data_IF_038757573875
#
_entry.id   IF_038757573875
#
_cell.length_a   1.000
_cell.length_b   1.000
_cell.length_c   1.000
_cell.angle_alpha   90.00
_cell.angle_beta   90.00
_cell.angle_gamma   90.00
#
_symmetry.space_group_name_H-M   'P 1'
#
loop_
_entity.id
_entity.type
_entity.pdbx_description
1 polymer ?
#
# COMPACT_ATOMS: atom_id res chain seq x y z
N UNK A 1 1.78 -9.44 40.91
CA UNK A 1 0.24 -8.60 40.52
C UNK A 1 -0.48 -8.39 41.68
N UNK A 2 -0.76 -7.66 42.42
CA UNK A 2 -1.57 -7.28 43.35
C UNK A 2 -2.61 -6.30 43.32
N UNK A 3 -3.98 -6.49 42.58
CA UNK A 3 -4.75 -5.86 42.07
C UNK A 3 -6.03 -6.02 42.98
N UNK A 4 -6.24 -4.96 43.33
CA UNK A 4 -7.41 -4.07 43.85
C UNK A 4 -8.71 -4.23 43.40
N UNK A 5 -9.65 -4.99 43.64
CA UNK A 5 -11.24 -4.57 43.01
C UNK A 5 -11.89 -3.64 43.72
N UNK A 6 -12.51 -3.00 42.72
CA UNK A 6 -13.51 -1.88 43.35
C UNK A 6 -14.88 -2.44 43.34
N UNK A 7 -15.91 -2.47 43.89
CA UNK A 7 -17.03 -3.12 43.66
C UNK A 7 -18.64 -2.15 43.80
N UNK A 8 -19.39 -1.64 43.28
CA UNK A 8 -20.78 -1.31 42.88
C UNK A 8 -21.69 -1.97 42.68
N UNK A 9 -22.80 -2.07 43.31
CA UNK A 9 -23.63 -3.09 43.49
C UNK A 9 -23.37 -4.47 43.68
N UNK A 10 -22.32 -4.97 44.41
CA UNK A 10 -21.72 -5.89 44.82
C UNK A 10 -21.04 -6.72 43.48
N UNK A 11 -20.93 -5.90 41.98
CA UNK A 11 -19.98 -6.57 41.35
C UNK A 11 -19.17 -5.82 40.92
N UNK A 12 -17.98 -6.29 40.27
CA UNK A 12 -16.45 -5.69 39.99
C UNK A 12 -16.32 -4.45 38.81
N UNK A 13 -16.41 -3.45 39.19
CA UNK A 13 -16.50 -2.48 38.06
C UNK A 13 -15.01 -1.48 38.01
N UNK A 14 -14.35 -1.39 39.03
CA UNK A 14 -12.93 -1.00 38.60
C UNK A 14 -11.72 -2.21 39.00
N UNK A 15 -10.38 -2.28 38.83
CA UNK A 15 -9.28 -2.29 39.19
C UNK A 15 -8.40 -1.67 39.16
N UNK A 16 -7.68 -1.25 40.66
CA UNK A 16 -6.57 -0.51 40.59
C UNK A 16 -5.30 -1.42 40.93
N UNK A 17 -4.48 -1.20 39.89
CA UNK A 17 -3.22 -1.62 39.37
C UNK A 17 -2.13 -1.00 39.77
N UNK A 18 -1.02 -1.42 40.19
CA UNK A 18 0.13 -0.58 40.15
C UNK A 18 0.71 0.08 38.98
N UNK A 19 0.70 1.10 38.30
CA UNK A 19 1.05 1.85 37.27
C UNK A 19 2.26 1.38 36.62
N UNK A 20 3.23 0.27 37.02
CA UNK A 20 3.75 -0.22 36.03
C UNK A 20 3.71 -1.61 35.61
N UNK A 21 2.65 -2.26 36.57
CA UNK A 21 2.17 -3.29 35.83
C UNK A 21 0.61 -3.55 35.10
N UNK A 22 0.25 -1.80 35.00
CA UNK A 22 -0.33 -1.50 33.72
C UNK A 22 0.24 -1.14 32.62
N UNK A 23 1.30 -0.62 32.48
CA UNK A 23 1.83 -0.50 31.83
C UNK A 23 2.79 -1.80 31.27
N UNK A 24 3.07 -2.08 31.91
CA UNK A 24 3.59 -3.86 31.43
C UNK A 24 2.09 -4.72 30.77
N UNK A 25 0.88 -4.26 31.47
CA UNK A 25 -0.30 -4.70 30.34
C UNK A 25 -0.96 -4.37 28.98
N UNK A 26 -0.56 -3.23 28.79
CA UNK A 26 -0.94 -2.42 27.43
C UNK A 26 0.60 -2.80 27.03
N UNK A 27 2.08 -2.56 26.84
CA UNK A 27 2.65 -2.97 26.50
C UNK A 27 2.59 -4.53 25.52
N UNK A 28 1.64 -5.21 26.81
CA UNK A 28 2.01 -6.53 26.38
C UNK A 28 0.81 -6.74 25.13
N UNK A 29 -0.24 -6.28 25.17
CA UNK A 29 -1.57 -6.08 24.23
C UNK A 29 -0.90 -5.29 23.25
N UNK A 30 -0.45 -4.13 23.08
CA UNK A 30 0.65 -3.89 22.06
C UNK A 30 1.03 -4.92 21.20
N UNK A 31 2.23 -6.07 22.07
CA UNK A 31 2.70 -6.40 21.11
C UNK A 31 1.85 -7.92 20.56
N UNK A 32 0.46 -8.08 21.23
CA UNK A 32 -0.41 -8.74 20.47
C UNK A 32 -1.19 -8.41 19.59
N UNK A 33 -1.20 -7.25 19.73
CA UNK A 33 -1.85 -6.39 18.16
C UNK A 33 -1.28 -7.07 17.08
N UNK A 34 0.15 -6.09 17.22
CA UNK A 34 1.12 -6.51 16.25
C UNK A 34 1.79 -7.74 15.56
N UNK A 35 1.31 -8.50 16.51
CA UNK A 35 1.25 -10.34 16.37
C UNK A 35 0.33 -10.04 15.45
N UNK A 36 -0.80 -10.09 15.65
CA UNK A 36 -2.34 -10.11 14.92
C UNK A 36 -2.32 -9.41 13.51
N UNK A 37 -1.74 -8.27 13.37
CA UNK A 37 -1.30 -7.95 12.24
C UNK A 37 -0.88 -8.08 11.54
N UNK A 38 0.40 -8.78 11.97
CA UNK A 38 1.46 -9.36 10.71
C UNK A 38 0.89 -10.47 10.87
N UNK A 39 0.21 -11.26 11.36
CA UNK A 39 -0.58 -12.85 11.04
C UNK A 39 -1.68 -12.40 10.35
N UNK A 40 -1.94 -11.65 9.83
CA UNK A 40 -3.19 -10.62 8.76
C UNK A 40 -2.66 -10.95 7.37
N UNK A 41 -1.54 -9.79 7.98
CA UNK A 41 -0.74 -8.79 6.18
C UNK A 41 -0.29 -10.54 6.23
N UNK A 42 0.21 -11.49 6.59
CA UNK A 42 1.00 -13.14 5.94
C UNK A 42 0.16 -13.53 5.63
N UNK A 43 -1.33 -13.83 6.50
CA UNK A 43 -2.55 -14.71 5.58
C UNK A 43 -2.78 -14.22 4.42
N UNK A 44 -3.39 -13.06 3.94
CA UNK A 44 -3.70 -11.89 2.82
C UNK A 44 -2.43 -12.46 1.58
N UNK A 45 -1.06 -12.27 1.79
CA UNK A 45 -0.12 -12.89 1.15
C UNK A 45 -0.14 -14.04 0.91
N UNK A 46 -0.48 -15.08 1.56
CA UNK A 46 -0.68 -16.42 1.36
C UNK A 46 -2.17 -17.05 0.53
N UNK A 47 -2.96 -15.77 0.58
CA UNK A 47 -3.90 -16.01 -0.07
C UNK A 47 -4.26 -15.14 -1.66
N UNK A 48 -2.79 -14.40 -2.15
CA UNK A 48 -2.14 -14.27 -3.14
C UNK A 48 -2.38 -13.03 -3.79
N UNK A 49 -2.57 -12.06 -2.70
CA UNK A 49 -2.34 -10.77 -2.65
C UNK A 49 -0.86 -10.74 -2.96
N UNK A 50 -0.82 -9.12 -3.61
CA UNK A 50 0.41 -9.10 -4.63
C UNK A 50 1.41 -8.67 -3.58
N UNK A 51 2.46 -8.92 -3.36
CA UNK A 51 3.32 -8.16 -2.90
C UNK A 51 4.20 -7.29 -3.88
N UNK A 52 4.71 -6.72 -3.43
CA UNK A 52 6.24 -5.72 -4.41
C UNK A 52 7.22 -5.90 -3.92
N UNK A 53 8.42 -5.72 -4.15
CA UNK A 53 10.01 -5.33 -3.91
C UNK A 53 10.13 -4.04 -3.83
N UNK A 54 10.85 -4.25 -2.66
CA UNK A 54 11.40 -2.77 -1.95
C UNK A 54 11.49 -1.93 -3.00
N UNK A 55 12.97 -2.10 -3.62
CA UNK A 55 13.57 -1.37 -4.64
C UNK A 55 12.05 -1.05 -5.76
N UNK A 56 11.54 -1.74 -6.07
CA UNK A 56 10.20 -1.07 -7.16
C UNK A 56 9.23 0.05 -5.92
N UNK A 57 8.85 0.10 -5.05
CA UNK A 57 8.14 0.81 -4.43
C UNK A 57 8.73 2.37 -3.77
N UNK A 58 10.59 2.12 -3.14
CA UNK A 58 11.56 2.89 -3.54
C UNK A 58 11.45 3.90 -4.62
N UNK A 59 11.71 3.35 -5.76
CA UNK A 59 11.48 3.74 -7.29
C UNK A 59 10.32 4.32 -7.20
N UNK A 60 9.10 3.89 -7.03
CA UNK A 60 8.06 4.66 -6.82
C UNK A 60 7.57 5.31 -6.60
N UNK A 61 8.15 5.87 -5.14
CA UNK A 61 7.92 6.75 -4.39
C UNK A 61 9.11 8.03 -4.29
N UNK A 62 10.40 7.45 -4.73
CA UNK A 62 11.31 8.38 -4.46
C UNK A 62 12.59 9.01 -5.56
N UNK A 63 11.99 8.02 -6.40
CA UNK A 63 12.96 8.16 -8.03
C UNK A 63 12.28 9.45 -9.18
N UNK A 64 11.39 10.29 -8.86
CA UNK A 64 10.60 11.45 -9.44
C UNK A 64 10.32 10.73 -11.50
N UNK A 65 10.61 9.68 -11.35
CA UNK A 65 9.75 9.10 -12.51
C UNK A 65 8.76 8.80 -13.13
N UNK A 66 8.27 8.79 -13.70
CA UNK A 66 6.70 8.73 -14.07
C UNK A 66 6.35 7.10 -13.71
N UNK A 67 5.06 7.25 -13.32
CA UNK A 67 4.47 6.13 -12.36
C UNK A 67 3.83 5.10 -13.10
N UNK A 68 3.52 5.23 -14.37
CA UNK A 68 3.81 4.80 -15.57
C UNK A 68 4.97 3.47 -16.20
N UNK A 69 5.83 4.73 -16.00
CA UNK A 69 7.48 3.95 -16.74
C UNK A 69 7.51 2.90 -15.98
N UNK A 70 7.52 2.98 -14.77
CA UNK A 70 8.08 2.11 -13.27
C UNK A 70 7.01 0.85 -13.27
N UNK A 71 5.70 1.35 -13.40
CA UNK A 71 4.97 -0.02 -13.85
C UNK A 71 5.18 -0.59 -14.65
N UNK A 72 5.06 -0.09 -16.01
CA UNK A 72 5.53 -0.63 -17.30
C UNK A 72 6.73 -1.49 -16.94
N UNK A 73 7.83 -0.80 -16.69
CA UNK A 73 9.14 -1.87 -16.37
C UNK A 73 9.30 -3.05 -15.21
N UNK A 74 7.99 -2.56 -14.16
CA UNK A 74 8.00 -3.65 -13.22
C UNK A 74 7.19 -5.12 -13.97
N UNK A 75 6.49 -5.04 -14.95
CA UNK A 75 5.64 -5.84 -15.84
C UNK A 75 6.30 -6.41 -16.52
N UNK A 76 7.28 -6.10 -16.89
CA UNK A 76 8.02 -6.63 -18.29
C UNK A 76 7.97 -6.12 -19.75
N UNK A 77 7.13 -5.21 -19.70
CA UNK A 77 6.29 -4.52 -20.73
C UNK A 77 7.24 -3.44 -21.45
N UNK A 78 7.78 -4.01 -22.49
CA UNK A 78 9.21 -2.68 -23.68
C UNK A 78 7.51 -1.67 -24.11
N UNK A 79 8.22 -0.60 -24.40
CA UNK A 79 7.18 0.42 -24.53
C UNK A 79 6.06 0.51 -25.72
N UNK A 80 6.97 -0.40 -27.09
CA UNK A 80 6.20 -1.28 -28.13
C UNK A 80 4.68 -1.91 -27.76
N UNK A 81 4.92 -2.63 -27.09
CA UNK A 81 3.97 -4.48 -26.06
C UNK A 81 3.36 -3.66 -25.84
N UNK A 82 3.65 -2.54 -25.00
CA UNK A 82 2.23 -1.76 -23.96
C UNK A 82 1.59 -1.03 -24.79
N UNK A 83 2.59 -0.40 -25.84
CA UNK A 83 1.58 0.48 -26.71
C UNK A 83 0.51 -0.43 -27.42
N UNK A 84 1.27 -1.28 -28.63
CA UNK A 84 0.25 -2.61 -29.07
C UNK A 84 -0.99 -2.81 -27.85
N UNK A 85 -0.75 -3.27 -26.78
CA UNK A 85 -1.46 -4.15 -25.90
C UNK A 85 -3.20 -2.76 -25.89
N UNK A 86 -2.57 -1.64 -25.81
CA UNK A 86 -3.24 -0.73 -25.14
C UNK A 86 -4.02 0.29 -26.55
N UNK A 87 -3.75 -0.01 -27.74
CA UNK A 87 -3.98 0.13 -29.13
C UNK A 87 -3.73 1.68 -29.48
N UNK A 88 -2.42 2.14 -28.58
CA UNK A 88 -2.11 2.91 -28.70
C UNK A 88 -0.40 3.25 -29.73
N UNK A 89 -0.21 4.40 -30.03
CA UNK A 89 1.17 4.55 -30.87
C UNK A 89 1.97 4.60 -30.07
N UNK A 90 3.34 3.79 -29.52
CA UNK A 90 4.31 4.08 -29.12
C UNK A 90 4.97 5.61 -28.84
N UNK A 91 5.05 6.31 -29.71
CA UNK A 91 5.30 7.87 -29.59
C UNK A 91 4.42 8.37 -28.47
N UNK A 92 3.09 8.31 -28.70
CA UNK A 92 1.81 8.29 -27.52
C UNK A 92 2.11 8.34 -26.39
N UNK A 93 2.30 6.54 -26.29
CA UNK A 93 2.77 6.28 -24.74
C UNK A 93 4.28 7.05 -24.21
N UNK A 94 4.97 7.08 -25.20
CA UNK A 94 6.41 7.86 -24.89
C UNK A 94 6.16 9.06 -24.37
N UNK A 95 4.92 10.07 -24.79
CA UNK A 95 4.92 11.35 -24.42
C UNK A 95 3.94 11.23 -23.00
N UNK A 96 3.32 10.63 -22.80
CA UNK A 96 2.87 10.41 -21.71
C UNK A 96 3.71 9.63 -20.67
N UNK A 97 4.60 8.26 -20.55
CA UNK A 97 5.63 8.67 -19.62
C UNK A 97 6.98 9.69 -19.36
N UNK A 98 6.83 10.55 -20.31
CA UNK A 98 7.58 11.59 -20.05
C UNK A 98 6.78 13.07 -19.29
N UNK A 99 5.50 12.66 -19.38
CA UNK A 99 4.72 13.63 -18.44
C UNK A 99 4.23 15.03 -19.85
N UNK A 100 5.11 14.75 -20.80
CA UNK A 100 4.50 15.47 -21.91
C UNK A 100 2.60 15.75 -22.73
N UNK A 101 2.71 14.88 -21.85
CA UNK A 101 0.77 14.60 -22.28
C UNK A 101 -0.22 13.52 -21.17
N UNK A 102 -1.14 14.18 -20.76
CA UNK A 102 -2.14 13.15 -20.05
C UNK A 102 -2.82 11.96 -20.46
N UNK A 103 -2.85 10.78 -19.93
CA UNK A 103 -3.84 10.21 -20.82
C UNK A 103 -5.74 10.30 -20.76
N UNK A 104 -6.12 9.92 -21.53
CA UNK A 104 -7.51 10.10 -21.31
C UNK A 104 -8.17 9.15 -20.38
N UNK A 105 -9.33 8.89 -19.69
CA UNK A 105 -9.75 7.89 -19.27
C UNK A 105 -9.44 6.88 -19.34
N UNK A 106 -9.94 6.49 -20.75
CA UNK A 106 -10.51 5.06 -21.77
C UNK A 106 -8.92 4.67 -21.86
N UNK A 107 -7.76 5.36 -22.13
CA UNK A 107 -6.36 4.69 -22.47
C UNK A 107 -5.79 4.53 -20.96
N UNK A 108 -6.46 5.19 -19.65
CA UNK A 108 -5.43 5.25 -18.49
C UNK A 108 -5.86 3.63 -17.84
N UNK A 109 -7.34 3.33 -17.73
CA UNK A 109 -8.37 2.23 -18.00
C UNK A 109 -7.46 0.85 -18.37
N UNK A 110 -7.21 1.23 -19.66
CA UNK A 110 -6.10 0.38 -20.27
C UNK A 110 -5.07 0.16 -19.90
N UNK A 111 -4.59 0.66 -19.65
CA UNK A 111 -3.19 1.15 -19.02
C UNK A 111 -2.81 0.05 -17.92
N UNK A 112 -3.91 0.16 -16.83
CA UNK A 112 -4.29 -0.18 -15.63
C UNK A 112 -4.65 -1.96 -15.28
N UNK A 113 -5.43 -1.84 -16.63
CA UNK A 113 -5.80 -3.25 -16.45
C UNK A 113 -4.33 -4.07 -17.62
N UNK A 114 -4.07 -3.54 -18.29
CA UNK A 114 -2.62 -4.22 -19.07
C UNK A 114 -1.32 -4.21 -17.86
N UNK A 115 -1.28 -3.39 -17.06
CA UNK A 115 -0.40 -3.53 -16.20
C UNK A 115 -0.87 -3.86 -14.48
N UNK A 116 -2.00 -4.54 -14.26
CA UNK A 116 -2.19 -4.73 -13.47
C UNK A 116 -2.59 -3.86 -12.35
N UNK A 117 -2.64 -2.91 -11.95
CA UNK A 117 -3.08 -1.98 -10.85
C UNK A 117 -3.73 -0.94 -11.09
N UNK A 118 -4.29 -0.11 -9.94
CA UNK A 118 -5.30 1.15 -10.31
C UNK A 118 -4.78 2.04 -11.05
N UNK A 119 -5.71 2.65 -11.66
CA UNK A 119 -5.59 3.93 -12.52
C UNK A 119 -5.32 5.30 -11.76
N UNK A 120 -5.21 5.38 -10.48
CA UNK A 120 -4.47 6.00 -9.70
C UNK A 120 -2.45 5.88 -9.97
N UNK A 121 -2.35 4.71 -9.39
CA UNK A 121 -1.33 4.13 -9.58
C UNK A 121 -0.44 5.17 -10.53
N UNK A 122 -0.97 4.61 -11.73
CA UNK A 122 -0.14 5.49 -13.10
C UNK A 122 -0.04 6.68 -13.34
N UNK A 123 -0.65 7.66 -12.25
CA UNK A 123 -0.66 9.02 -12.41
C UNK A 123 0.06 9.75 -11.31
N UNK A 124 0.84 10.78 -11.91
CA UNK A 124 1.87 11.46 -11.34
C UNK A 124 0.84 12.69 -10.20
N UNK A 125 1.09 12.07 -8.47
CA UNK A 125 0.67 12.93 -7.76
C UNK A 125 1.56 14.37 -8.04
N UNK A 126 0.68 15.57 -8.07
CA UNK A 126 1.11 16.67 -8.18
C UNK A 126 1.76 17.17 -6.52
N UNK A 127 2.68 17.23 -6.05
CA UNK A 127 3.17 17.76 -4.43
C UNK A 127 2.69 18.80 -4.57
N UNK A 128 1.24 18.75 -3.94
CA UNK A 128 0.72 20.24 -3.27
C UNK A 128 2.36 21.29 -2.80
N UNK A 129 2.27 22.24 -3.37
CA UNK A 129 3.97 22.56 -2.62
C UNK A 129 3.22 23.71 -1.45
#
# INVERSE_FOLDING_TARGET
MTIQIIKHNDKPEYAVVPFNEWEALIRRLEELEDLYEARAISASIADGEETYPSEFVERLLLSGEHPLKIWREHRGFTLAALAKECGVSSPALSQIENGKRTPRVDLLSKLAKALRCDMEDLLRHEAEH
#
